data_IF_324371518360
#
_entry.id   IF_324371518360
#
_cell.length_a   1.000
_cell.length_b   1.000
_cell.length_c   1.000
_cell.angle_alpha   90.00
_cell.angle_beta   90.00
_cell.angle_gamma   90.00
#
_symmetry.space_group_name_H-M   'P 1'
#
loop_
_entity.id
_entity.type
_entity.pdbx_description
1 polymer ?
#
# COMPACT_ATOMS: atom_id res chain seq x y z
N UNK A 1 29.56 5.40 -27.11
CA UNK A 1 28.59 6.20 -27.46
C UNK A 1 27.00 5.34 -27.38
N UNK A 2 27.27 4.81 -28.50
CA UNK A 2 26.20 3.66 -28.54
C UNK A 2 25.77 2.61 -27.35
N UNK A 3 26.59 1.93 -26.79
CA UNK A 3 26.61 1.29 -25.34
C UNK A 3 25.52 1.93 -24.27
N UNK A 4 26.10 2.96 -23.84
CA UNK A 4 25.15 4.13 -22.94
C UNK A 4 23.76 4.63 -23.61
N UNK A 5 23.69 4.84 -24.22
CA UNK A 5 22.20 5.21 -24.89
C UNK A 5 21.64 3.58 -25.32
N UNK A 6 21.85 2.37 -25.32
CA UNK A 6 21.39 1.32 -25.16
C UNK A 6 21.15 0.50 -23.64
N UNK A 7 22.12 1.17 -22.91
CA UNK A 7 22.06 0.53 -21.78
C UNK A 7 20.85 1.85 -20.62
N UNK A 8 20.66 2.93 -21.30
CA UNK A 8 19.16 4.21 -20.88
C UNK A 8 18.14 3.66 -20.94
N UNK A 9 18.47 3.20 -22.55
CA UNK A 9 16.84 2.85 -22.92
C UNK A 9 16.63 1.17 -21.76
N UNK A 10 17.54 0.08 -22.26
CA UNK A 10 17.45 -0.72 -21.35
C UNK A 10 16.38 -0.54 -19.74
N UNK A 11 17.50 -0.13 -18.90
CA UNK A 11 17.06 0.38 -17.47
C UNK A 11 15.61 1.46 -18.12
N UNK A 12 15.28 2.46 -18.51
CA UNK A 12 13.94 3.32 -18.76
C UNK A 12 13.17 2.01 -18.97
N UNK A 13 13.09 0.59 -19.71
CA UNK A 13 12.02 -0.49 -20.06
C UNK A 13 12.05 -1.04 -18.98
N UNK A 14 12.82 -1.59 -18.03
CA UNK A 14 13.38 -2.34 -17.07
C UNK A 14 12.17 -1.41 -15.84
N UNK A 15 12.38 -0.21 -16.29
CA UNK A 15 11.90 0.85 -14.87
C UNK A 15 10.32 1.02 -14.78
N UNK A 16 9.91 0.49 -16.29
CA UNK A 16 8.40 0.92 -16.62
C UNK A 16 8.09 -0.39 -16.10
N UNK A 17 8.20 -1.41 -17.18
CA UNK A 17 8.27 -2.99 -16.56
C UNK A 17 7.70 -3.24 -15.58
N UNK A 18 8.73 -3.00 -14.09
CA UNK A 18 8.62 -2.52 -12.85
C UNK A 18 7.33 -2.20 -12.36
N UNK A 19 7.32 -0.76 -12.62
CA UNK A 19 6.08 -0.11 -12.48
C UNK A 19 4.93 -0.71 -12.49
N UNK A 20 4.74 -1.37 -13.66
CA UNK A 20 3.30 -1.73 -14.62
C UNK A 20 3.10 -2.78 -13.85
N UNK A 21 4.19 -3.66 -12.99
CA UNK A 21 4.03 -5.22 -12.57
C UNK A 21 3.97 -4.77 -11.06
N UNK A 22 4.35 -3.82 -10.67
CA UNK A 22 3.72 -3.35 -9.09
C UNK A 22 2.66 -2.55 -9.26
N UNK A 23 2.37 -2.14 -9.85
CA UNK A 23 0.67 -1.48 -10.21
C UNK A 23 -0.19 -2.51 -10.05
N UNK A 24 -0.28 -3.74 -10.56
CA UNK A 24 -0.50 -4.91 -11.12
C UNK A 24 -1.11 -5.73 -9.75
N UNK A 25 0.00 -5.66 -8.83
CA UNK A 25 0.21 -6.58 -7.84
C UNK A 25 -0.53 -5.45 -6.59
N UNK A 26 -0.70 -4.19 -6.83
CA UNK A 26 -0.69 -3.23 -5.69
C UNK A 26 -2.40 -3.32 -5.75
N UNK A 27 -2.93 -2.83 -7.01
CA UNK A 27 -4.19 -3.34 -7.21
C UNK A 27 -4.91 -4.43 -7.27
N UNK A 28 -4.34 -5.29 -7.56
CA UNK A 28 -4.90 -6.72 -6.89
C UNK A 28 -5.07 -6.93 -5.29
N UNK A 29 -3.83 -6.48 -4.58
CA UNK A 29 -4.12 -6.04 -3.19
C UNK A 29 -5.75 -5.68 -2.80
N UNK A 30 -5.30 -4.52 -3.32
CA UNK A 30 -6.21 -3.28 -3.36
C UNK A 30 -7.93 -3.61 -3.40
N UNK A 31 -7.88 -4.23 -4.49
CA UNK A 31 -9.41 -4.86 -4.35
C UNK A 31 -9.83 -6.33 -3.76
N UNK A 32 -8.86 -6.31 -2.57
CA UNK A 32 -9.54 -7.44 -1.86
C UNK A 32 -10.65 -7.43 -0.71
N UNK A 33 -11.92 -8.22 -0.44
CA UNK A 33 -12.52 -7.34 0.69
C UNK A 33 -11.84 -6.89 2.41
N UNK A 34 -12.24 -5.60 2.97
CA UNK A 34 -11.68 -5.51 4.07
C UNK A 34 -12.49 -5.93 5.05
N UNK A 35 -12.54 -6.40 6.29
CA UNK A 35 -13.11 -6.65 7.19
C UNK A 35 -14.02 -5.66 7.89
N UNK A 36 -14.82 -5.53 8.25
CA UNK A 36 -15.53 -4.70 8.55
C UNK A 36 -14.96 -4.37 10.34
N UNK A 37 -14.46 -5.16 10.94
CA UNK A 37 -13.40 -5.09 12.35
C UNK A 37 -12.61 -3.90 12.02
N UNK A 38 -11.82 -3.66 11.16
CA UNK A 38 -10.42 -3.29 10.72
C UNK A 38 -11.15 -1.70 10.12
N UNK A 39 -12.13 -1.51 9.75
CA UNK A 39 -12.68 -0.29 9.27
C UNK A 39 -13.41 0.46 10.33
N UNK A 40 -14.12 -0.26 11.62
CA UNK A 40 -14.60 0.06 12.79
C UNK A 40 -13.58 0.98 13.60
N UNK A 41 -12.46 -0.28 13.47
CA UNK A 41 -10.95 0.30 14.21
C UNK A 41 -10.80 1.48 13.92
N UNK A 42 -10.48 1.60 12.61
CA UNK A 42 -9.93 2.83 11.96
C UNK A 42 -11.16 3.62 11.82
N UNK A 43 -12.14 3.65 12.48
CA UNK A 43 -13.61 5.06 12.05
C UNK A 43 -13.94 5.04 10.66
N UNK A 44 -13.92 4.37 9.18
CA UNK A 44 -13.52 4.44 8.45
C UNK A 44 -14.50 3.62 7.76
N UNK A 45 -15.09 4.35 6.75
CA UNK A 45 -16.11 3.47 5.88
C UNK A 45 -15.75 2.95 4.44
N UNK A 46 -15.43 1.88 4.08
CA UNK A 46 -15.07 1.27 3.14
C UNK A 46 -15.21 1.69 1.65
N UNK A 47 -16.13 2.40 1.61
CA UNK A 47 -16.42 3.71 0.19
C UNK A 47 -15.87 4.97 0.53
N UNK A 48 -15.65 5.70 1.68
CA UNK A 48 -14.89 6.87 1.86
C UNK A 48 -13.75 6.60 2.42
N UNK A 49 -12.86 5.73 1.81
CA UNK A 49 -11.12 5.37 2.30
C UNK A 49 -10.44 6.63 1.75
N UNK A 50 -9.67 7.41 2.04
CA UNK A 50 -8.77 8.10 1.54
C UNK A 50 -7.70 8.48 1.54
N UNK A 51 -6.59 9.20 0.69
CA UNK A 51 -5.18 9.05 1.14
C UNK A 51 -4.81 9.25 2.89
N UNK A 52 -5.64 10.13 3.29
CA UNK A 52 -5.21 10.72 4.53
C UNK A 52 -5.16 9.55 5.79
N UNK A 53 -6.03 8.44 5.36
CA UNK A 53 -6.78 7.46 6.36
C UNK A 53 -4.94 6.44 6.14
N UNK A 54 -4.17 5.94 5.32
CA UNK A 54 -3.03 5.38 5.59
C UNK A 54 -2.20 5.73 6.36
N UNK A 55 -2.22 6.93 7.29
CA UNK A 55 -1.73 7.08 8.53
C UNK A 55 -2.35 6.19 9.74
N UNK A 56 -3.71 6.13 9.31
CA UNK A 56 -4.22 5.86 10.51
C UNK A 56 -4.04 4.45 10.18
N UNK A 57 -3.90 3.45 9.41
CA UNK A 57 -4.16 2.36 9.31
C UNK A 57 -2.32 1.65 9.18
N UNK A 58 -1.55 2.90 9.18
CA UNK A 58 -0.07 2.74 9.50
C UNK A 58 -0.03 2.55 10.85
N UNK A 59 -0.61 3.41 11.72
CA UNK A 59 -0.68 3.21 13.15
C UNK A 59 -1.35 2.16 13.86
N UNK A 60 -2.51 1.47 13.08
CA UNK A 60 -2.95 0.32 13.52
C UNK A 60 -2.19 -1.10 13.53
N UNK A 61 -0.98 -0.60 12.13
CA UNK A 61 -0.43 -1.87 11.69
C UNK A 61 0.74 -2.39 13.00
N UNK A 62 1.71 -0.83 13.44
CA UNK A 62 2.01 -0.80 14.98
C UNK A 62 1.74 -1.30 16.03
N UNK A 63 0.43 -1.47 16.27
CA UNK A 63 -0.04 -1.93 17.31
C UNK A 63 -0.42 -3.44 17.40
N UNK A 64 -0.43 -3.87 15.97
CA UNK A 64 -0.73 -5.63 15.39
C UNK A 64 0.81 -5.99 15.70
N UNK A 65 0.70 -7.28 16.74
CA UNK A 65 1.57 -7.60 16.57
C UNK A 65 2.10 -8.47 14.87
N UNK A 66 3.41 -8.70 14.71
CA UNK A 66 3.79 -9.02 13.80
C UNK A 66 4.11 -10.57 13.31
N UNK A 67 3.86 -11.22 12.41
CA UNK A 67 4.25 -12.56 12.67
C UNK A 67 5.31 -12.65 11.42
N UNK A 68 6.35 -13.62 11.65
CA UNK A 68 7.31 -13.50 10.59
C UNK A 68 6.90 -13.64 9.08
N UNK A 69 5.79 -14.34 8.88
CA UNK A 69 5.49 -14.51 7.59
C UNK A 69 4.97 -13.57 6.99
N UNK A 70 4.49 -12.34 7.42
CA UNK A 70 3.66 -11.35 7.21
C UNK A 70 4.58 -9.81 6.86
N UNK A 71 5.77 -10.21 7.02
CA UNK A 71 6.68 -8.75 7.09
C UNK A 71 6.90 -8.29 5.30
N UNK A 72 6.65 -8.71 4.83
CA UNK A 72 6.65 -8.75 3.34
C UNK A 72 5.96 -7.63 2.84
N UNK A 73 6.48 -6.16 2.79
CA UNK A 73 5.95 -4.98 1.51
C UNK A 73 5.38 -4.08 2.61
N UNK A 74 4.80 -4.41 3.80
CA UNK A 74 4.66 -2.85 4.43
C UNK A 74 5.82 -1.80 4.27
N UNK A 75 7.23 -2.03 4.50
CA UNK A 75 8.06 -0.89 4.11
C UNK A 75 8.17 -0.38 3.02
N UNK A 76 7.83 -1.39 2.03
CA UNK A 76 7.40 -0.91 0.63
C UNK A 76 6.31 -0.54 -0.06
N UNK A 77 5.35 -0.11 0.74
CA UNK A 77 4.22 0.71 0.79
C UNK A 77 4.28 2.21 1.67
N UNK A 78 4.91 2.15 2.53
CA UNK A 78 5.28 3.13 3.36
C UNK A 78 5.78 4.01 2.32
N UNK A 79 6.97 2.93 1.70
CA UNK A 79 8.48 4.05 0.73
C UNK A 79 7.46 4.86 -0.08
N UNK A 80 6.50 3.95 -0.79
CA UNK A 80 6.18 4.39 -1.79
C UNK A 80 4.90 5.85 -1.83
N UNK A 81 4.13 5.08 -0.74
CA UNK A 81 2.97 6.22 -0.07
C UNK A 81 4.31 7.99 0.31
N UNK A 82 4.92 7.45 0.84
CA UNK A 82 6.24 9.22 0.83
C UNK A 82 6.49 9.60 -0.17
N UNK A 83 6.75 8.90 -0.97
CA UNK A 83 7.47 8.93 -2.21
C UNK A 83 6.29 10.13 -3.34
N UNK A 84 5.23 9.09 -3.35
CA UNK A 84 3.68 9.67 -3.90
C UNK A 84 3.68 11.33 -3.13
N UNK A 85 3.57 11.21 -1.73
CA UNK A 85 3.18 12.47 -1.16
C UNK A 85 4.38 13.69 -1.44
N UNK A 86 5.35 13.22 -1.57
CA UNK A 86 6.69 14.13 -1.68
C UNK A 86 6.04 14.90 -3.10
N UNK A 87 5.80 13.42 -4.25
CA UNK A 87 5.47 14.09 -5.68
C UNK A 87 4.23 15.04 -5.91
N UNK A 88 3.21 14.64 -5.28
CA UNK A 88 2.40 15.64 -4.88
C UNK A 88 2.24 16.79 -4.40
N UNK A 89 3.26 16.88 -3.50
CA UNK A 89 3.36 18.50 -3.62
C UNK A 89 4.20 18.96 -4.29
N UNK A 90 5.38 18.83 -5.01
CA UNK A 90 6.01 19.21 -6.30
C UNK A 90 5.39 19.27 -7.12
N UNK A 91 4.58 18.28 -7.92
CA UNK A 91 3.47 18.67 -9.08
C UNK A 91 2.40 18.86 -9.00
N UNK A 92 1.76 19.25 -7.77
CA UNK A 92 0.32 20.11 -7.77
C UNK A 92 0.66 21.61 -7.84
N UNK A 93 1.93 21.72 -7.96
CA UNK A 93 2.65 22.98 -8.69
C UNK A 93 2.33 23.47 -10.14
N UNK A 94 2.30 22.44 -10.80
CA UNK A 94 2.11 22.03 -12.42
C UNK A 94 1.01 21.90 -12.96
N UNK A 95 0.63 21.15 -12.62
CA UNK A 95 -0.73 20.56 -12.93
C UNK A 95 -1.55 19.88 -11.87
N UNK A 96 -2.93 20.43 -12.41
CA UNK A 96 -4.09 19.79 -11.41
C UNK A 96 -4.17 18.10 -11.75
N UNK A 97 -3.66 17.79 -13.08
CA UNK A 97 -4.29 16.22 -13.17
C UNK A 97 -3.45 15.54 -12.16
N UNK A 98 -2.05 16.15 -12.20
CA UNK A 98 -0.95 15.12 -11.65
C UNK A 98 -1.56 14.88 -10.01
N UNK A 99 -2.23 16.27 -9.19
CA UNK A 99 -2.39 16.12 -8.02
C UNK A 99 -3.80 15.06 -8.01
N UNK A 100 -4.47 15.18 -8.95
CA UNK A 100 -5.45 13.97 -9.07
C UNK A 100 -5.21 12.28 -8.95
N UNK A 101 -3.79 12.33 -9.74
CA UNK A 101 -3.68 11.01 -9.84
C UNK A 101 -3.14 10.87 -8.51
N UNK A 102 -2.20 11.59 -7.75
CA UNK A 102 -1.31 11.24 -6.62
C UNK A 102 -2.28 11.09 -5.49
N UNK A 103 -3.84 11.53 -5.52
CA UNK A 103 -4.72 11.18 -4.34
C UNK A 103 -5.35 9.53 -4.78
N UNK A 104 -5.27 9.12 -6.20
CA UNK A 104 -5.47 7.71 -6.56
C UNK A 104 -5.01 7.04 -5.63
N UNK A 105 -3.59 7.30 -5.79
CA UNK A 105 -2.00 6.15 -5.24
C UNK A 105 -2.44 6.57 -3.86
N UNK A 106 -2.38 7.21 -3.06
CA UNK A 106 -2.24 7.68 -1.84
C UNK A 106 -3.97 7.04 -1.11
N UNK A 107 -5.01 6.94 -1.96
CA UNK A 107 -5.68 5.88 -1.82
C UNK A 107 -6.02 4.45 -1.84
N UNK A 108 -5.06 3.89 -3.02
CA UNK A 108 -4.25 2.89 -3.29
C UNK A 108 -3.51 2.50 -1.73
N UNK A 109 -2.67 3.01 -1.50
CA UNK A 109 -1.72 2.72 -0.47
C UNK A 109 -2.46 2.35 0.93
N UNK A 110 -3.86 3.32 1.15
CA UNK A 110 -4.78 3.32 2.51
C UNK A 110 -5.24 1.60 2.26
N UNK A 111 -5.50 1.50 1.50
CA UNK A 111 -6.31 -0.06 1.01
C UNK A 111 -5.41 -1.12 1.32
N UNK A 112 -4.31 -1.16 0.71
CA UNK A 112 -3.05 -2.01 0.92
C UNK A 112 -3.30 -2.10 2.09
N UNK A 113 -2.74 -0.95 2.97
CA UNK A 113 -2.25 -0.95 4.30
C UNK A 113 -3.78 -1.47 5.25
N UNK A 114 -4.65 -1.28 5.13
CA UNK A 114 -6.02 -2.28 5.95
C UNK A 114 -6.50 -3.48 5.56
N UNK A 115 -5.91 -3.69 4.20
CA UNK A 115 -6.25 -5.60 3.64
C UNK A 115 -4.60 -5.71 4.71
N UNK A 116 -3.89 -5.42 4.68
CA UNK A 116 -2.57 -6.12 5.95
C UNK A 116 -2.98 -6.05 7.15
N UNK A 117 -3.40 -4.90 7.81
CA UNK A 117 -4.15 -5.29 9.28
C UNK A 117 -5.10 -6.89 9.14
N UNK A 118 -5.76 -6.40 8.09
CA UNK A 118 -6.79 -7.79 8.42
C UNK A 118 -6.34 -9.10 8.16
N UNK A 119 -5.60 -9.31 7.44
CA UNK A 119 -4.25 -10.94 7.03
C UNK A 119 -3.87 -10.95 8.37
N UNK A 120 -3.30 -9.72 9.10
CA UNK A 120 -2.49 -10.58 10.43
C UNK A 120 -3.40 -10.47 11.53
N UNK A 121 -4.38 -9.66 11.96
CA UNK A 121 -5.49 -10.13 12.37
C UNK A 121 -6.09 -11.34 11.88
N UNK A 122 -6.42 -11.87 11.02
CA UNK A 122 -6.96 -13.58 10.54
C UNK A 122 -5.68 -14.57 11.15
N UNK A 123 -4.56 -14.20 10.89
CA UNK A 123 -3.73 -15.14 11.31
C UNK A 123 -3.45 -14.76 12.84
N UNK A 124 -3.43 -14.05 13.48
CA UNK A 124 -3.53 -14.42 15.17
C UNK A 124 -4.58 -14.49 15.61
N UNK A 125 -5.86 -14.72 15.16
CA UNK A 125 -7.36 -15.28 15.38
C UNK A 125 -6.67 -16.93 14.90
N UNK A 126 -6.27 -17.65 14.11
CA UNK A 126 -6.18 -18.55 13.76
C UNK A 126 -5.19 -19.26 14.76
N UNK A 127 -3.84 -18.65 15.12
CA UNK A 127 -3.26 -19.38 16.24
C UNK A 127 -3.39 -19.27 17.37
N UNK A 128 -4.24 -18.25 17.75
CA UNK A 128 -5.09 -18.02 18.89
C UNK A 128 -6.13 -19.49 19.16
N UNK A 129 -6.53 -20.06 18.29
CA UNK A 129 -7.57 -20.85 17.82
C UNK A 129 -6.83 -22.30 17.79
N UNK A 130 -5.53 -22.35 17.38
CA UNK A 130 -4.62 -23.50 17.31
C UNK A 130 -4.19 -23.88 18.84
N UNK A 131 -3.34 -22.75 19.68
CA UNK A 131 -3.63 -22.87 20.94
C UNK A 131 -4.35 -23.47 21.90
N UNK A 132 -5.78 -22.86 21.77
CA UNK A 132 -6.37 -23.55 22.06
C UNK A 132 -7.34 -24.69 22.13
N UNK A 133 -7.14 -25.58 20.75
CA UNK A 133 -7.16 -26.80 20.52
C UNK A 133 -6.48 -27.79 21.21
N UNK A 134 -5.55 -27.23 21.65
CA UNK A 134 -4.29 -28.23 22.67
C UNK A 134 -4.47 -28.23 23.89
#
# INVERSE_FOLDING_TARGET
>A
MFSAALLSIAAVAMGQFALYYWRAVFTGIASLPISSRVLEAAQVQDESICGNDFEKFASLLTLTPELKETNGGLGMVKTYYSVVQRAESMLAKFSPMMAGWAEKERMLCARIAAVQIDRRLEANLMQAASIRSL
#
